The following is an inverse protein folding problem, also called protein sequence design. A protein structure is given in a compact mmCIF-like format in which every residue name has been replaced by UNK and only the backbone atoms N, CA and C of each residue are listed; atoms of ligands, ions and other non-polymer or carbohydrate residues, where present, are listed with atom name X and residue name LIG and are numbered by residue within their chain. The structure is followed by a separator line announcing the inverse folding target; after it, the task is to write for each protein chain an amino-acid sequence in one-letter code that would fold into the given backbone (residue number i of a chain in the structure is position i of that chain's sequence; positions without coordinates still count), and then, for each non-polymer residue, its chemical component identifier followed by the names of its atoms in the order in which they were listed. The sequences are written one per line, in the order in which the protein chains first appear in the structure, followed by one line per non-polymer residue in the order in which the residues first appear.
data_IF_017408823464
#
_entry.id   IF_017408823464
#
_cell.length_a   1.000
_cell.length_b   1.000
_cell.length_c   1.000
_cell.angle_alpha   90.00
_cell.angle_beta   90.00
_cell.angle_gamma   90.00
#
_symmetry.space_group_name_H-M   'P 1'
#
loop_
_entity.id
_entity.type
_entity.pdbx_description
1 polymer ?
#
# COMPACT_ATOMS: atom_id res chain seq x y z
N UNK A 1 36.44 51.54 -19.67
CA UNK A 1 35.86 50.62 -18.44
C UNK A 1 34.61 49.97 -18.83
N UNK A 2 34.97 48.76 -18.14
CA UNK A 2 34.09 47.26 -18.36
C UNK A 2 32.71 47.01 -16.90
N UNK A 3 31.96 46.95 -17.15
CA UNK A 3 30.61 46.48 -16.36
C UNK A 3 29.49 46.39 -16.67
N UNK A 4 29.19 45.33 -16.49
CA UNK A 4 28.98 43.87 -15.53
C UNK A 4 28.64 42.91 -16.32
N UNK A 5 28.88 41.69 -15.47
CA UNK A 5 28.21 40.47 -15.90
C UNK A 5 27.21 40.33 -14.45
N UNK A 6 25.99 39.19 -15.22
CA UNK A 6 25.53 38.44 -14.54
C UNK A 6 24.70 37.33 -15.16
N UNK A 7 25.41 36.42 -15.44
CA UNK A 7 25.05 35.52 -14.89
C UNK A 7 23.78 34.65 -14.39
N UNK A 8 23.48 33.90 -15.88
CA UNK A 8 22.62 32.79 -15.55
C UNK A 8 21.59 32.27 -14.67
N UNK A 9 20.48 32.77 -14.41
CA UNK A 9 19.65 31.69 -13.76
C UNK A 9 19.31 30.99 -14.48
N UNK A 10 20.30 29.43 -14.38
CA UNK A 10 19.64 28.47 -14.61
C UNK A 10 18.65 28.23 -13.38
N UNK A 11 17.41 27.93 -13.61
CA UNK A 11 16.48 27.31 -12.98
C UNK A 11 16.84 26.36 -12.90
N UNK A 12 17.40 25.54 -11.95
CA UNK A 12 16.99 23.91 -11.72
C UNK A 12 15.62 23.77 -11.46
N UNK A 13 15.05 23.18 -12.56
CA UNK A 13 14.23 22.04 -12.98
C UNK A 13 14.50 20.72 -11.68
N UNK A 14 14.34 20.98 -10.68
CA UNK A 14 14.34 19.49 -9.97
C UNK A 14 13.60 18.21 -10.50
N UNK A 15 14.40 17.38 -11.11
CA UNK A 15 14.28 16.41 -12.04
C UNK A 15 12.72 15.74 -11.46
N UNK A 16 12.10 15.63 -12.46
CA UNK A 16 10.53 14.93 -12.24
C UNK A 16 10.67 13.44 -12.12
N UNK A 17 11.93 12.89 -12.56
CA UNK A 17 12.10 11.79 -11.67
C UNK A 17 11.96 10.80 -10.55
N UNK A 18 12.57 11.66 -9.57
CA UNK A 18 12.42 11.54 -8.26
C UNK A 18 11.30 10.66 -7.11
N UNK A 19 10.35 11.85 -7.83
CA UNK A 19 8.71 11.43 -7.22
C UNK A 19 8.21 10.09 -8.04
N UNK A 20 8.57 9.51 -9.38
CA UNK A 20 8.45 8.76 -9.72
C UNK A 20 8.52 7.56 -9.29
N UNK A 21 9.99 7.69 -8.88
CA UNK A 21 11.02 6.15 -8.11
C UNK A 21 10.63 6.23 -6.77
N UNK A 22 10.07 7.02 -5.97
CA UNK A 22 9.20 7.31 -5.03
C UNK A 22 7.97 6.29 -4.73
N UNK A 23 7.25 6.63 -6.03
CA UNK A 23 5.96 5.66 -6.44
C UNK A 23 6.25 4.44 -6.18
N UNK A 24 7.04 4.29 -7.75
CA UNK A 24 7.38 2.68 -7.93
C UNK A 24 7.74 2.06 -6.63
N UNK A 25 8.89 2.89 -5.84
CA UNK A 25 9.06 1.80 -5.09
C UNK A 25 8.26 1.51 -3.35
N UNK A 26 7.13 1.97 -3.40
CA UNK A 26 6.08 2.31 -2.40
C UNK A 26 5.38 1.50 -2.86
N UNK A 27 5.38 1.36 -4.12
CA UNK A 27 4.19 0.33 -5.08
C UNK A 27 4.37 -1.20 -4.95
N UNK A 28 5.94 -1.35 -5.11
CA UNK A 28 6.56 -2.46 -4.91
C UNK A 28 6.65 -3.33 -3.83
N UNK A 29 6.95 -2.12 -3.40
CA UNK A 29 6.85 -2.60 -1.52
C UNK A 29 5.16 -3.04 -1.09
N UNK A 30 4.53 -2.14 -1.37
CA UNK A 30 3.35 -2.73 -1.01
C UNK A 30 2.26 -4.27 -1.76
N UNK A 31 3.31 -4.35 -3.17
CA UNK A 31 3.01 -5.66 -3.59
C UNK A 31 3.69 -6.80 -3.12
N UNK A 32 5.07 -6.66 -2.46
CA UNK A 32 5.85 -7.37 -1.78
C UNK A 32 4.98 -7.66 -0.57
N UNK A 33 4.30 -7.02 0.56
CA UNK A 33 3.72 -7.44 1.43
C UNK A 33 2.82 -7.92 1.30
N UNK A 34 1.33 -7.58 0.05
CA UNK A 34 0.14 -8.77 0.33
C UNK A 34 0.87 -9.81 -0.56
N UNK A 35 1.72 -9.88 -1.41
CA UNK A 35 1.90 -11.55 -1.59
C UNK A 35 2.44 -12.25 -0.44
N UNK A 36 3.14 -11.78 0.61
CA UNK A 36 3.88 -12.49 1.88
C UNK A 36 2.60 -12.51 2.41
N UNK A 37 1.69 -12.02 3.09
CA UNK A 37 0.77 -12.05 3.41
C UNK A 37 -0.23 -13.02 2.94
N UNK A 38 -0.31 -13.61 2.16
CA UNK A 38 -1.77 -14.10 1.45
C UNK A 38 -0.53 -16.02 1.08
N UNK A 39 0.67 -15.78 0.71
CA UNK A 39 1.32 -16.85 0.88
C UNK A 39 1.56 -17.40 1.69
N UNK A 40 1.74 -16.68 3.42
CA UNK A 40 1.70 -17.97 4.12
C UNK A 40 0.14 -17.81 4.81
N UNK A 41 -0.75 -17.87 4.37
CA UNK A 41 -2.06 -18.80 4.42
C UNK A 41 -2.25 -19.86 3.30
N UNK A 42 -0.79 -20.29 2.93
CA UNK A 42 -1.00 -20.90 1.55
C UNK A 42 -2.12 -21.20 0.44
N UNK A 43 -2.09 -19.86 0.72
CA UNK A 43 -2.60 -19.45 -1.24
C UNK A 43 -1.84 -19.76 -2.12
N UNK A 44 -2.26 -20.52 -3.50
CA UNK A 44 -1.56 -20.69 -4.27
C UNK A 44 -1.10 -19.94 -5.16
N UNK A 45 0.08 -19.40 -5.64
CA UNK A 45 0.27 -18.33 -6.72
C UNK A 45 -0.81 -17.73 -7.65
N UNK A 46 -0.91 -18.98 -8.22
CA UNK A 46 -2.29 -18.69 -9.13
C UNK A 46 -3.93 -17.79 -8.32
N UNK A 47 -4.00 -18.24 -7.23
CA UNK A 47 -5.08 -17.39 -6.97
C UNK A 47 -4.71 -16.62 -6.44
N UNK A 48 -3.36 -16.21 -5.88
CA UNK A 48 -2.87 -14.47 -5.63
C UNK A 48 -2.89 -14.01 -6.88
N UNK A 49 -2.28 -14.53 -7.89
CA UNK A 49 -2.77 -13.75 -9.36
C UNK A 49 -4.16 -13.43 -9.72
N UNK A 50 -5.02 -14.49 -9.26
CA UNK A 50 -6.59 -14.45 -9.83
C UNK A 50 -6.94 -12.59 -9.49
N UNK A 51 -6.52 -13.27 -8.11
CA UNK A 51 -7.46 -11.91 -7.01
C UNK A 51 -6.31 -10.60 -7.60
N UNK A 52 -5.35 -10.45 -7.60
CA UNK A 52 -4.85 -8.97 -8.46
C UNK A 52 -5.19 -8.79 -9.52
N UNK A 53 -5.50 -9.95 -10.59
CA UNK A 53 -6.06 -9.68 -11.77
C UNK A 53 -7.13 -8.84 -11.81
N UNK A 54 -7.91 -9.78 -10.70
CA UNK A 54 -9.79 -9.04 -11.26
C UNK A 54 -9.93 -7.85 -10.34
N UNK A 55 -8.69 -7.26 -9.45
CA UNK A 55 -8.89 -5.96 -9.35
C UNK A 55 -8.69 -4.74 -10.35
N UNK A 56 -7.58 -5.35 -11.31
CA UNK A 56 -7.81 -4.20 -12.44
C UNK A 56 -7.19 -3.11 -11.94
N UNK A 57 -7.18 -1.74 -12.33
CA UNK A 57 -7.14 -0.77 -11.99
C UNK A 57 -7.05 -0.11 -10.68
N UNK A 58 -7.32 -0.72 -10.12
CA UNK A 58 -7.51 -0.20 -8.78
C UNK A 58 -6.42 -1.48 -7.49
N UNK A 59 -5.90 -2.62 -8.21
CA UNK A 59 -4.71 -2.89 -7.60
C UNK A 59 -3.40 -1.81 -8.01
N UNK A 60 -3.23 -1.16 -8.88
CA UNK A 60 -2.35 -0.11 -9.00
C UNK A 60 -2.19 0.67 -7.89
N UNK A 61 -3.59 1.52 -7.24
CA UNK A 61 -3.74 2.10 -5.96
C UNK A 61 -3.54 1.31 -5.13
N UNK A 62 -4.27 0.31 -4.72
CA UNK A 62 -4.23 -0.83 -3.42
C UNK A 62 -2.60 -0.65 -3.32
N UNK A 63 -1.52 -1.81 -4.59
CA UNK A 63 -0.16 -1.47 -4.20
C UNK A 63 0.53 -0.36 -3.37
N UNK A 64 -0.26 1.00 -3.88
CA UNK A 64 0.99 2.02 -3.20
C UNK A 64 0.42 2.75 -2.11
N UNK A 65 -0.92 2.20 -1.61
CA UNK A 65 -1.59 2.38 -0.03
C UNK A 65 -0.89 1.41 0.80
N UNK A 66 -0.95 0.55 0.50
CA UNK A 66 -0.25 -0.94 0.50
C UNK A 66 1.59 -0.69 1.13
N UNK A 67 1.90 -0.35 0.48
CA UNK A 67 3.56 0.43 0.64
C UNK A 67 3.44 1.31 1.35
N UNK A 68 2.73 2.27 1.74
CA UNK A 68 2.69 3.28 2.83
C UNK A 68 2.11 2.74 4.01
N UNK A 69 1.00 1.51 4.29
CA UNK A 69 1.13 0.83 5.55
C UNK A 69 2.49 0.40 5.87
N UNK A 70 3.52 -0.35 5.25
CA UNK A 70 4.56 -1.18 5.29
C UNK A 70 5.32 -0.12 5.65
N UNK A 71 5.49 1.26 5.18
CA UNK A 71 6.05 1.87 6.02
C UNK A 71 6.28 2.47 7.39
N UNK A 72 4.81 2.67 7.75
CA UNK A 72 4.56 2.81 8.86
C UNK A 72 4.54 1.73 9.93
N UNK A 73 4.21 0.19 9.56
CA UNK A 73 4.33 -1.05 10.27
C UNK A 73 5.82 -0.86 10.59
N UNK A 74 6.75 -1.09 9.94
CA UNK A 74 8.14 -0.76 9.94
C UNK A 74 9.01 0.18 11.20
N UNK A 75 8.18 1.39 10.36
CA UNK A 75 8.44 2.58 11.56
C UNK A 75 7.39 2.37 13.03
N UNK A 76 6.55 1.83 13.48
CA UNK A 76 6.04 1.07 14.50
C UNK A 76 7.20 -0.09 15.35
N UNK A 77 8.36 -0.84 14.53
CA UNK A 77 9.38 -1.32 14.67
C UNK A 77 8.52 -3.06 14.78
N UNK A 78 7.36 -2.70 13.60
CA UNK A 78 6.93 -3.97 13.69
C UNK A 78 7.65 -5.24 12.64
N UNK A 79 7.46 -6.28 12.64
CA UNK A 79 7.98 -6.87 11.33
C UNK A 79 6.30 -7.48 10.53
N UNK A 80 7.12 -7.49 9.60
CA UNK A 80 5.60 -7.98 8.39
C UNK A 80 5.20 -9.04 8.73
N UNK A 81 5.63 -10.44 9.40
CA UNK A 81 5.26 -11.63 9.66
C UNK A 81 4.11 -11.12 11.18
N UNK A 82 4.41 -10.17 11.78
CA UNK A 82 3.62 -10.29 12.72
C UNK A 82 2.33 -9.46 12.14
N UNK A 83 1.89 -9.42 10.94
CA UNK A 83 0.29 -9.24 10.16
C UNK A 83 -0.27 -10.16 10.54
N UNK A 84 0.46 -11.59 10.78
CA UNK A 84 -0.59 -12.79 10.66
C UNK A 84 -1.09 -12.79 11.73
N UNK A 85 -0.85 -12.32 13.11
CA UNK A 85 -1.25 -12.54 14.13
C UNK A 85 -1.94 -11.52 14.82
N UNK A 86 -2.63 -10.50 13.97
CA UNK A 86 -3.03 -9.12 14.29
C UNK A 86 -4.70 -9.85 14.72
N UNK A 87 -5.14 -9.52 15.67
CA UNK A 87 -6.06 -10.03 16.46
C UNK A 87 -7.33 -9.14 15.66
N UNK A 88 -7.23 -8.05 16.18
CA UNK A 88 -7.97 -7.27 15.55
C UNK A 88 -7.35 -6.23 14.75
N UNK A 89 -8.07 -6.14 13.46
CA UNK A 89 -7.41 -5.83 12.04
C UNK A 89 -7.96 -4.36 11.86
N UNK A 90 -8.91 -3.79 12.74
CA UNK A 90 -9.98 -3.05 12.67
C UNK A 90 -9.21 -2.05 13.46
N UNK A 91 -8.91 -2.05 14.62
CA UNK A 91 -7.70 -1.59 15.45
C UNK A 91 -6.78 -1.53 14.79
N UNK A 92 -5.87 -2.26 14.19
CA UNK A 92 -4.57 -1.69 13.21
C UNK A 92 -4.56 -0.72 12.20
N UNK A 93 -5.89 -0.69 11.39
CA UNK A 93 -6.36 0.61 10.52
C UNK A 93 -6.61 1.65 11.46
N UNK A 94 -7.72 1.53 12.23
CA UNK A 94 -7.58 2.75 13.17
C UNK A 94 -6.47 3.46 13.31
N UNK A 95 -5.63 3.03 13.92
CA UNK A 95 -4.42 3.34 14.47
C UNK A 95 -3.44 4.18 12.96
N UNK A 96 -3.45 3.45 11.92
CA UNK A 96 -2.97 4.07 10.66
C UNK A 96 -3.55 5.11 10.44
N UNK A 97 -4.89 4.79 10.45
CA UNK A 97 -5.66 6.23 9.50
C UNK A 97 -5.19 7.31 10.83
N UNK A 98 -5.27 7.35 11.90
CA UNK A 98 -5.18 8.19 12.49
C UNK A 98 -3.89 8.97 12.46
N UNK A 99 -2.75 8.54 12.08
CA UNK A 99 -1.21 8.72 12.10
C UNK A 99 -1.32 9.49 10.55
N UNK A 100 -2.26 8.78 9.46
CA UNK A 100 -2.06 9.58 8.53
C UNK A 100 -2.69 10.68 8.63
N UNK A 101 -3.93 10.76 9.42
CA UNK A 101 -4.62 12.46 9.94
C UNK A 101 -3.50 13.34 10.43
N UNK A 102 -2.77 12.72 11.35
CA UNK A 102 -1.37 13.74 12.14
C UNK A 102 -0.64 14.11 10.96
N UNK A 103 -0.11 13.52 10.01
CA UNK A 103 0.51 13.80 8.92
C UNK A 103 -0.28 14.66 8.02
N UNK A 104 -1.60 15.56 8.16
CA UNK A 104 -2.03 16.19 7.16
C UNK A 104 -2.32 15.44 5.86
N UNK A 105 -3.09 14.07 5.91
CA UNK A 105 -2.77 13.35 4.75
C UNK A 105 -4.65 13.45 4.03
N UNK A 106 -4.71 13.88 3.10
CA UNK A 106 -6.43 13.68 2.52
C UNK A 106 -7.07 13.13 3.15
N UNK A 107 -8.45 13.56 3.21
CA UNK A 107 -9.70 12.02 3.47
C UNK A 107 -9.50 10.90 1.97
N UNK A 108 -9.25 11.77 0.76
CA UNK A 108 -9.40 10.39 0.04
C UNK A 108 -8.17 9.61 0.06
N UNK A 109 -6.81 9.94 0.54
CA UNK A 109 -6.16 9.05 0.55
C UNK A 109 -6.13 8.20 1.62
N UNK A 110 -6.84 8.54 2.82
CA UNK A 110 -7.17 7.95 3.99
C UNK A 110 -8.17 7.12 3.76
N UNK A 111 -9.38 7.04 3.00
CA UNK A 111 -9.85 6.39 2.25
C UNK A 111 -9.86 5.16 1.57
N UNK A 112 -8.55 5.64 0.60
CA UNK A 112 -7.82 4.90 -0.42
C UNK A 112 -7.02 3.52 0.57
N UNK A 113 -6.44 4.26 1.44
CA UNK A 113 -5.62 3.59 2.37
C UNK A 113 -6.51 2.41 3.38
N UNK A 114 -7.94 2.96 3.80
CA UNK A 114 -8.86 1.74 4.80
C UNK A 114 -9.27 0.76 3.73
N UNK A 115 -9.70 0.63 2.45
CA UNK A 115 -10.25 0.29 1.46
C UNK A 115 -9.31 -0.90 1.06
N UNK A 116 -7.81 -0.64 0.71
CA UNK A 116 -6.87 -1.67 0.65
C UNK A 116 -6.06 -2.25 1.70
N UNK A 117 -6.31 -1.47 3.07
CA UNK A 117 -6.10 -2.69 4.18
C UNK A 117 -7.36 -3.39 4.60
N UNK A 118 -8.39 -3.25 4.30
CA UNK A 118 -9.42 -3.95 4.44
C UNK A 118 -9.71 -4.93 3.73
N UNK A 119 -9.15 -4.71 2.14
CA UNK A 119 -9.34 -5.98 1.39
C UNK A 119 -7.71 -7.28 1.62
N UNK A 120 -7.09 -6.39 1.93
CA UNK A 120 -5.62 -7.55 2.84
C UNK A 120 -6.04 -8.21 3.50
N UNK A 121 -6.70 -7.54 5.09
CA UNK A 121 -7.38 -8.11 6.01
C UNK A 121 -8.29 -9.11 5.83
N UNK A 122 -9.10 -8.79 4.84
CA UNK A 122 -10.32 -9.82 4.54
C UNK A 122 -9.75 -11.27 3.74
N UNK A 123 -8.85 -10.94 2.80
CA UNK A 123 -8.29 -12.50 2.17
C UNK A 123 -7.33 -13.13 3.22
N UNK A 124 -6.57 -12.33 4.47
CA UNK A 124 -5.38 -12.86 5.08
C UNK A 124 -6.67 -13.68 6.23
N UNK A 125 -7.83 -12.81 6.38
CA UNK A 125 -8.82 -13.86 7.51
C UNK A 125 -9.95 -14.75 6.62
N UNK A 126 -9.83 -15.24 5.65
CA UNK A 126 -10.52 -16.08 4.69
C UNK A 126 -11.62 -16.84 6.07
N UNK A 127 -12.40 -16.22 5.96
CA UNK A 127 -13.60 -17.08 6.97
C UNK A 127 -14.44 -17.12 5.32
N UNK A 128 -14.40 -18.64 4.63
CA UNK A 128 -15.12 -18.96 3.36
C UNK A 128 -16.40 -20.00 3.70
N UNK A 129 -17.09 -19.96 4.67
CA UNK A 129 -18.61 -20.25 5.30
C UNK A 129 -19.58 -19.67 4.28
N UNK A 130 -19.77 -20.13 3.19
CA UNK A 130 -19.92 -20.87 2.12
C UNK A 130 -19.72 -20.91 0.86
N UNK A 131 -19.21 -22.09 0.24
CA UNK A 131 -19.25 -22.57 -1.56
C UNK A 131 -19.81 -23.74 -1.15
N UNK A 132 -21.16 -24.22 -0.78
CA UNK A 132 -22.26 -25.00 -1.14
C UNK A 132 -23.25 -24.98 -0.98
N UNK A 133 -23.67 -24.71 -2.49
CA UNK A 133 -25.28 -24.77 -2.31
C UNK A 133 -25.67 -23.26 -3.66
N UNK A 134 -25.57 -22.89 -4.71
CA UNK A 134 -26.06 -23.77 -5.29
C UNK A 134 -25.33 -23.42 -6.74
N UNK A 135 -25.11 -24.80 -7.55
CA UNK A 135 -25.82 -25.59 -8.08
C UNK A 135 -25.99 -25.54 -9.55
N UNK A 136 -25.31 -26.20 -10.54
CA UNK A 136 -25.59 -26.14 -12.08
C UNK A 136 -24.30 -24.56 -12.79
#
# INVERSE_FOLDING_TARGET
RPGGGGQDEEVKEAPATRKNDGYLIRGNRGEELFRQVLNQKNLTSTANRNVINGWHESWRRHRQRLGQFDEYWISQGKRREDLLNVEDSELVIANFISQLEAEDATNANQANCRSALNSLFQLQGFKKEKINGVAL
#
